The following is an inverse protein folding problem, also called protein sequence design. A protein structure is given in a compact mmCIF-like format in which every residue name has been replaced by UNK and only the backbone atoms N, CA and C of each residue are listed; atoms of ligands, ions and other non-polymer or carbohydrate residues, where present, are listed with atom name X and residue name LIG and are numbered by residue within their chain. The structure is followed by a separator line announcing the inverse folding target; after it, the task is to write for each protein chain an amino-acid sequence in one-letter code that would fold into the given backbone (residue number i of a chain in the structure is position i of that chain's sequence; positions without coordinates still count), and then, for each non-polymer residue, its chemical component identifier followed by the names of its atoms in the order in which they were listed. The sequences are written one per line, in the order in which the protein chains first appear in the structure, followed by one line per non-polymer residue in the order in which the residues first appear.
data_IF_464997878623
#
_entry.id   IF_464997878623
#
_cell.length_a   1.000
_cell.length_b   1.000
_cell.length_c   1.000
_cell.angle_alpha   90.00
_cell.angle_beta   90.00
_cell.angle_gamma   90.00
#
_symmetry.space_group_name_H-M   'P 1'
#
loop_
_entity.id
_entity.type
_entity.pdbx_description
1 polymer ?
#
# COMPACT_ATOMS: atom_id res chain seq x y z
N UNK A 1 14.46 8.29 3.16
CA UNK A 1 13.90 6.48 3.61
C UNK A 1 12.60 7.00 4.01
N UNK A 2 11.95 7.67 3.16
CA UNK A 2 9.99 8.07 3.60
C UNK A 2 9.62 6.68 3.54
N UNK A 3 9.52 5.50 3.53
CA UNK A 3 8.73 4.72 3.22
C UNK A 3 7.88 4.45 4.37
N UNK A 4 6.84 4.24 4.36
CA UNK A 4 5.51 4.40 5.58
C UNK A 4 5.03 2.71 4.99
N UNK A 5 5.04 1.87 5.87
CA UNK A 5 3.90 0.95 6.14
C UNK A 5 2.80 0.92 6.67
N UNK A 6 1.66 1.10 5.54
CA UNK A 6 0.25 1.66 5.85
C UNK A 6 -0.44 0.18 6.56
N UNK A 7 -0.41 -0.62 5.73
CA UNK A 7 -1.40 -2.17 5.76
C UNK A 7 -0.38 -3.38 5.44
N UNK A 8 0.22 -4.20 6.85
CA UNK A 8 0.63 -5.57 5.90
C UNK A 8 -0.54 -6.46 5.68
N UNK A 9 -0.32 -7.42 4.88
CA UNK A 9 -0.96 -8.02 4.07
C UNK A 9 -0.42 -9.66 4.58
N UNK A 10 -1.24 -10.79 5.01
CA UNK A 10 -0.94 -11.92 5.21
C UNK A 10 -0.68 -12.54 3.97
N UNK A 11 0.37 -13.16 3.52
CA UNK A 11 0.74 -14.62 2.34
C UNK A 11 -0.36 -15.05 2.15
N UNK A 12 -0.85 -15.63 3.42
CA UNK A 12 -1.49 -16.91 3.29
C UNK A 12 -2.93 -17.02 3.37
N UNK A 13 -3.48 -15.76 3.23
CA UNK A 13 -4.68 -15.65 3.28
C UNK A 13 -5.55 -15.35 2.03
N UNK A 14 -5.98 -15.99 1.18
CA UNK A 14 -6.50 -16.21 0.00
C UNK A 14 -7.60 -16.12 -0.26
N UNK A 15 -8.02 -15.14 0.76
CA UNK A 15 -9.75 -14.32 1.12
C UNK A 15 -8.75 -12.92 0.47
N UNK A 16 -7.77 -12.01 0.26
CA UNK A 16 -7.10 -11.09 -0.04
C UNK A 16 -7.19 -11.31 -1.52
N UNK A 17 -7.90 -10.31 -2.45
CA UNK A 17 -7.24 -10.51 -4.39
C UNK A 17 -6.64 -9.37 -4.11
N UNK A 18 -6.05 -9.20 -5.38
CA UNK A 18 -5.61 -8.12 -6.17
C UNK A 18 -6.59 -7.02 -6.45
N UNK A 19 -7.81 -7.33 -6.02
CA UNK A 19 -8.80 -6.09 -6.94
C UNK A 19 -8.47 -5.26 -4.51
N UNK A 20 -8.87 -6.30 -3.85
CA UNK A 20 -8.92 -5.66 -2.18
C UNK A 20 -8.03 -4.96 -2.18
N UNK A 21 -6.37 -5.29 -2.76
CA UNK A 21 -5.25 -4.69 -2.55
C UNK A 21 -5.18 -3.49 -2.98
N UNK A 22 -5.77 -3.33 -4.53
CA UNK A 22 -6.07 -1.77 -5.28
C UNK A 22 -7.18 -0.90 -4.54
N UNK A 23 -8.30 -1.62 -3.94
CA UNK A 23 -9.26 -0.57 -3.24
C UNK A 23 -8.27 -0.22 -2.34
N UNK A 24 -7.90 -1.30 -1.43
CA UNK A 24 -6.95 -0.69 -0.22
C UNK A 24 -5.76 0.57 -0.21
N UNK A 25 -5.18 0.56 -1.67
CA UNK A 25 -4.01 1.44 -1.77
C UNK A 25 -5.09 2.97 -2.64
N UNK A 26 -6.22 2.88 -2.85
CA UNK A 26 -6.82 3.77 -3.61
C UNK A 26 -7.31 4.45 -2.08
N UNK A 27 -8.00 3.62 -1.37
CA UNK A 27 -8.43 4.71 0.31
C UNK A 27 -6.73 5.33 1.07
N UNK A 28 -6.05 4.51 1.12
CA UNK A 28 -4.65 5.24 1.43
C UNK A 28 -3.86 6.46 1.07
N UNK A 29 -4.67 6.18 -0.91
CA UNK A 29 -4.03 7.11 -1.61
C UNK A 29 -4.89 8.67 -1.45
N UNK A 30 -6.07 8.95 -1.21
CA UNK A 30 -7.06 9.60 -1.00
C UNK A 30 -6.20 9.96 0.46
N UNK A 31 -6.52 9.44 1.58
CA UNK A 31 -6.08 9.59 2.90
C UNK A 31 -4.67 10.42 2.88
N UNK A 32 -3.64 10.40 1.80
CA UNK A 32 -1.96 10.89 1.45
C UNK A 32 -1.95 11.57 0.24
N UNK A 33 -2.59 12.46 -0.15
CA UNK A 33 -2.66 13.20 -1.52
C UNK A 33 -1.03 13.49 -1.97
N UNK A 34 -0.39 13.80 -0.88
CA UNK A 34 0.62 14.27 -0.86
C UNK A 34 2.10 12.96 -1.17
N UNK A 35 1.68 11.62 -1.25
CA UNK A 35 2.28 10.54 -0.59
C UNK A 35 2.22 9.61 -2.17
N UNK A 36 2.88 8.71 -2.90
CA UNK A 36 2.79 7.55 -3.88
C UNK A 36 2.52 6.44 -3.13
N UNK A 37 1.57 6.33 -3.03
CA UNK A 37 0.90 4.73 -2.30
C UNK A 37 1.31 3.16 -3.27
N UNK A 38 2.05 2.45 -3.05
CA UNK A 38 2.59 1.34 -3.81
C UNK A 38 2.35 0.23 -2.94
N UNK A 39 2.68 -1.07 -3.64
CA UNK A 39 2.55 -2.40 -2.63
C UNK A 39 3.64 -2.86 -2.76
N UNK A 40 4.59 -3.22 -1.48
CA UNK A 40 5.81 -3.71 -1.57
C UNK A 40 5.73 -5.15 -1.86
N UNK A 41 6.70 -5.62 -2.53
CA UNK A 41 5.73 -7.46 -2.80
C UNK A 41 7.25 -8.13 -1.95
N UNK A 42 8.04 -7.54 -1.35
CA UNK A 42 9.14 -8.17 -0.28
C UNK A 42 8.57 -8.22 1.29
N UNK A 43 7.44 -7.20 1.35
CA UNK A 43 7.48 -7.49 3.06
C UNK A 43 5.86 -7.15 2.69
N UNK A 44 5.21 -7.46 1.42
CA UNK A 44 3.95 -7.76 1.16
C UNK A 44 2.90 -7.06 1.99
N UNK A 45 2.78 -5.78 2.09
CA UNK A 45 2.73 -4.50 2.51
C UNK A 45 2.20 -3.49 1.40
N UNK A 46 1.30 -2.87 1.71
CA UNK A 46 0.71 -1.45 1.24
C UNK A 46 1.69 -0.16 1.78
N UNK A 47 2.69 0.10 1.27
CA UNK A 47 3.28 1.07 1.74
C UNK A 47 3.12 2.75 0.95
N UNK A 48 3.80 3.61 1.14
CA UNK A 48 4.04 4.85 0.61
C UNK A 48 5.26 5.75 0.81
N UNK A 49 5.21 6.00 -0.04
CA UNK A 49 6.83 7.12 -0.37
C UNK A 49 6.06 8.41 -0.31
N UNK A 50 6.79 9.57 0.09
CA UNK A 50 6.83 11.04 -0.33
C UNK A 50 6.78 11.05 -1.75
N UNK A 51 5.83 11.99 -2.46
CA UNK A 51 6.08 12.50 -3.60
C UNK A 51 7.64 13.10 -3.82
N UNK A 52 8.27 12.78 -4.74
CA UNK A 52 9.32 13.64 -5.12
C UNK A 52 8.74 15.13 -6.30
N UNK A 53 8.53 16.23 -5.61
CA UNK A 53 8.24 17.53 -6.32
C UNK A 53 9.36 17.94 -7.32
#
# INVERSE_FOLDING_TARGET
MDKIIHKKIDKQDESVTITDIQEMMEEIQEENPDREVFFDGDEYAICSRKKEG
#
